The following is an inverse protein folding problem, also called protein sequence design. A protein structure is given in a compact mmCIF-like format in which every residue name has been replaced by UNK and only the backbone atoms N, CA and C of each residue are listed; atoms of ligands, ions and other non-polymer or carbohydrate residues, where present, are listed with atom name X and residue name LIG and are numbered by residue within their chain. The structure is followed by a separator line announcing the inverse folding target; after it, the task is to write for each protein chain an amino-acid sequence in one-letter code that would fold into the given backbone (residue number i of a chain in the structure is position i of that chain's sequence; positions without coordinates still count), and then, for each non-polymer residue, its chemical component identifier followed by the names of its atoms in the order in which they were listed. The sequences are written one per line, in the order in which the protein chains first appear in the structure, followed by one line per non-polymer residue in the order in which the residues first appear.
data_IF_162818651407
#
_entry.id   IF_162818651407
#
_cell.length_a   1.000
_cell.length_b   1.000
_cell.length_c   1.000
_cell.angle_alpha   90.00
_cell.angle_beta   90.00
_cell.angle_gamma   90.00
#
_symmetry.space_group_name_H-M   'P 1'
#
loop_
_entity.id
_entity.type
_entity.pdbx_description
1 polymer ?
#
# COMPACT_ATOMS: atom_id res chain seq x y z
N UNK A 1 -7.95 9.09 -6.50
CA UNK A 1 -8.17 8.68 -5.13
C UNK A 1 -9.18 7.61 -5.07
N UNK A 2 -9.04 6.48 -4.09
CA UNK A 2 -9.84 5.34 -4.19
C UNK A 2 -10.81 5.71 -2.77
N UNK A 3 -12.08 5.21 -2.75
CA UNK A 3 -12.81 4.98 -1.18
C UNK A 3 -12.13 4.27 -0.75
N UNK A 4 -12.15 2.62 -0.96
CA UNK A 4 -11.71 1.50 -0.07
C UNK A 4 -10.71 1.42 -1.02
N UNK A 5 -9.63 0.44 -0.16
CA UNK A 5 -8.46 -0.43 0.00
C UNK A 5 -8.81 -1.81 -0.97
N UNK A 6 -9.44 -2.21 -0.21
CA UNK A 6 -10.11 -3.83 -0.76
C UNK A 6 -10.54 -3.80 -2.29
N UNK A 7 -11.36 -2.49 -3.17
CA UNK A 7 -11.59 -2.63 -4.33
C UNK A 7 -10.50 -2.06 -5.20
N UNK A 8 -10.01 -1.56 -4.67
CA UNK A 8 -8.09 -1.32 -5.44
C UNK A 8 -7.29 -2.47 -5.77
N UNK A 9 -7.18 -3.63 -4.96
CA UNK A 9 -6.22 -4.42 -5.25
C UNK A 9 -6.86 -5.53 -3.92
N UNK A 10 -6.88 -7.02 -4.78
CA UNK A 10 -7.18 -8.27 -3.76
C UNK A 10 -6.15 -8.53 -3.07
N UNK A 11 -4.67 -7.82 -3.23
CA UNK A 11 -3.04 -8.25 -2.47
C UNK A 11 -2.52 -6.97 -2.13
N UNK A 12 -2.70 -6.63 -0.78
CA UNK A 12 -1.67 -6.01 -0.39
C UNK A 12 -0.38 -5.59 -1.37
N UNK A 13 0.24 -7.07 -1.45
CA UNK A 13 1.39 -6.37 -2.82
C UNK A 13 1.07 -5.25 -3.67
N UNK A 14 -0.29 -6.12 -4.57
CA UNK A 14 -0.31 -5.47 -5.79
C UNK A 14 -0.69 -4.09 -5.54
N UNK A 15 -1.27 -3.93 -4.05
CA UNK A 15 -2.03 -2.29 -3.47
C UNK A 15 -0.30 -1.94 -3.61
N UNK A 16 0.90 -2.07 -2.73
CA UNK A 16 1.72 -1.30 -3.07
C UNK A 16 2.77 -1.22 -4.17
N UNK A 17 2.73 -2.48 -5.01
CA UNK A 17 3.68 -1.93 -6.07
C UNK A 17 2.25 -0.98 -6.90
N UNK A 18 1.51 -0.83 -7.00
CA UNK A 18 1.00 0.10 -7.99
C UNK A 18 0.63 1.79 -7.07
N UNK A 19 1.17 1.69 -5.98
CA UNK A 19 0.96 3.35 -4.77
C UNK A 19 2.65 3.07 -5.47
N UNK A 20 3.78 2.63 -5.70
CA UNK A 20 4.46 3.05 -5.68
C UNK A 20 5.11 2.94 -7.02
N UNK A 21 5.07 2.51 -7.76
CA UNK A 21 4.93 2.90 -9.58
C UNK A 21 4.12 4.04 -9.81
N UNK A 22 3.10 4.74 -9.46
CA UNK A 22 2.49 5.98 -8.95
C UNK A 22 3.22 7.39 -8.48
N UNK A 23 4.41 7.00 -7.38
CA UNK A 23 5.03 7.93 -6.54
C UNK A 23 5.92 7.62 -7.72
N UNK A 24 6.47 7.40 -8.68
CA UNK A 24 7.83 6.98 -9.73
C UNK A 24 7.06 8.33 -10.50
N UNK A 25 5.78 8.38 -10.82
CA UNK A 25 5.41 9.31 -11.76
C UNK A 25 5.04 10.76 -10.97
N UNK A 26 5.56 11.21 -9.95
CA UNK A 26 5.01 11.67 -8.90
C UNK A 26 3.22 12.01 -8.84
N UNK A 27 2.77 10.87 -8.94
CA UNK A 27 1.13 11.08 -8.75
C UNK A 27 1.28 10.47 -7.33
N UNK A 28 0.32 10.84 -6.45
CA UNK A 28 0.00 10.67 -4.89
C UNK A 28 -1.42 10.09 -4.89
N UNK A 29 -1.26 8.97 -4.37
CA UNK A 29 -2.38 8.30 -3.64
C UNK A 29 -3.12 8.40 -2.55
N UNK A 30 -4.66 8.66 -2.67
CA UNK A 30 -5.39 9.14 -1.47
C UNK A 30 -6.30 8.10 -1.40
N UNK A 31 -6.12 7.33 -0.06
CA UNK A 31 -6.97 6.24 0.17
C UNK A 31 -8.48 7.19 1.16
N UNK A 32 -9.60 7.56 0.79
CA UNK A 32 -10.05 8.11 1.96
C UNK A 32 -11.23 7.66 3.04
N UNK A 33 -11.54 5.79 2.61
CA UNK A 33 -11.43 5.02 4.02
C UNK A 33 -10.83 5.11 5.32
N UNK A 34 -9.36 4.59 4.64
CA UNK A 34 -8.16 4.45 5.36
C UNK A 34 -7.64 5.70 5.64
N UNK A 35 -8.04 6.90 5.23
CA UNK A 35 -7.26 8.07 5.78
C UNK A 35 -5.66 8.12 4.96
N UNK A 36 -5.50 7.24 4.37
CA UNK A 36 -3.88 6.65 3.95
C UNK A 36 -3.88 8.21 2.48
N UNK A 37 -2.95 9.02 3.02
CA UNK A 37 -2.41 10.41 1.83
C UNK A 37 -0.78 9.54 1.74
N UNK A 38 -0.27 9.58 0.44
CA UNK A 38 1.35 9.25 -0.14
C UNK A 38 1.83 10.62 -0.58
N UNK A 39 0.95 11.66 -0.55
CA UNK A 39 1.92 12.79 -0.96
C UNK A 39 2.43 13.31 0.74
N UNK A 40 1.28 13.16 2.46
CA UNK A 40 1.97 13.04 3.83
C UNK A 40 3.40 12.11 3.83
N UNK A 41 4.04 12.73 4.66
CA UNK A 41 5.38 11.48 5.46
C UNK A 41 4.81 10.59 6.27
N UNK A 42 3.75 10.88 6.80
CA UNK A 42 3.06 9.66 7.65
C UNK A 42 2.64 8.63 6.62
N UNK A 43 1.66 9.33 5.48
CA UNK A 43 1.32 8.25 4.58
C UNK A 43 2.48 7.43 4.06
N UNK A 44 3.25 7.66 3.28
CA UNK A 44 4.24 6.92 3.60
C UNK A 44 5.11 6.19 4.01
N UNK A 45 5.30 6.33 4.99
CA UNK A 45 5.47 5.42 6.55
C UNK A 45 4.67 4.40 6.75
N UNK A 46 3.21 4.62 6.77
CA UNK A 46 2.37 4.09 6.93
C UNK A 46 2.53 2.71 5.79
N UNK A 47 2.91 2.93 4.48
CA UNK A 47 2.78 2.21 3.73
C UNK A 47 3.81 1.63 3.86
N UNK A 48 5.25 1.69 4.42
CA UNK A 48 6.35 0.84 4.11
C UNK A 48 6.18 0.18 5.99
N UNK A 49 5.62 0.66 6.91
CA UNK A 49 4.94 -0.35 7.46
C UNK A 49 4.27 -1.84 7.01
N UNK A 50 3.10 -1.09 6.27
CA UNK A 50 2.22 -2.18 5.74
C UNK A 50 2.80 -3.50 4.85
N UNK A 51 3.78 -2.72 3.86
CA UNK A 51 4.68 -3.25 3.17
C UNK A 51 5.88 -4.30 3.96
N UNK A 52 6.07 -3.85 5.11
CA UNK A 52 7.01 -5.08 6.02
C UNK A 52 6.42 -6.06 6.53
N UNK A 53 5.25 -5.82 6.94
CA UNK A 53 4.34 -6.97 7.18
C UNK A 53 3.25 -7.65 6.30
N UNK A 54 3.39 -7.04 4.97
CA UNK A 54 2.77 -7.72 4.41
C UNK A 54 3.81 -9.22 3.24
N UNK A 55 5.17 -8.67 3.57
CA UNK A 55 6.85 -9.18 3.13
C UNK A 55 6.73 -10.33 4.79
N UNK A 56 6.57 -10.29 5.69
CA UNK A 56 6.75 -10.94 7.15
C UNK A 56 5.36 -11.65 6.73
N UNK A 57 4.02 -11.67 6.54
CA UNK A 57 3.21 -12.83 6.29
C UNK A 57 3.39 -13.42 5.30
N UNK A 58 3.67 -13.69 4.37
CA UNK A 58 4.28 -13.95 3.00
C UNK A 58 5.12 -15.30 3.40
N UNK A 59 6.38 -14.69 4.22
CA UNK A 59 7.13 -15.76 4.51
C UNK A 59 6.35 -16.78 5.17
N UNK A 60 5.70 -16.16 6.17
CA UNK A 60 5.16 -17.41 7.07
C UNK A 60 4.69 -18.18 5.80
N UNK A 61 3.60 -18.13 5.20
CA UNK A 61 2.86 -19.20 4.09
C UNK A 61 3.52 -19.53 3.13
N UNK A 62 4.93 -19.07 2.79
CA UNK A 62 5.78 -19.17 1.91
C UNK A 62 6.75 -20.86 1.89
N UNK A 63 6.88 -21.24 3.33
CA UNK A 63 7.82 -22.48 4.30
C UNK A 63 6.85 -23.45 4.20
N UNK A 64 5.45 -23.94 3.92
CA UNK A 64 5.11 -24.95 3.98
C UNK A 64 4.66 -25.79 2.01
#
# INVERSE_FOLDING_TARGET
MCWRLDRFSRSLRNLLFAIDQRSGYGVSFHSLNEGIDTHSVTGRFTLAILGAIAEMERSKFSSV
#
